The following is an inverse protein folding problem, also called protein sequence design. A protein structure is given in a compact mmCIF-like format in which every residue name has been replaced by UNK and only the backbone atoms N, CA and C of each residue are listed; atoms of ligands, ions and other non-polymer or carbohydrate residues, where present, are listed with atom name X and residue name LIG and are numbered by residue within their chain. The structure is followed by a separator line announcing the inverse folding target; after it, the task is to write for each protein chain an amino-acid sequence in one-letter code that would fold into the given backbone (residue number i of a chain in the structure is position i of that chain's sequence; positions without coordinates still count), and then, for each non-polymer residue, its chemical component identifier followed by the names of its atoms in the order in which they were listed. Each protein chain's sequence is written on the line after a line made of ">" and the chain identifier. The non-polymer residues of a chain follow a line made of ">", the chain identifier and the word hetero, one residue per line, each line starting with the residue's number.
data_IF_537898813149
#
_entry.id   IF_537898813149
#
_cell.length_a   1.000
_cell.length_b   1.000
_cell.length_c   1.000
_cell.angle_alpha   90.00
_cell.angle_beta   90.00
_cell.angle_gamma   90.00
#
_symmetry.space_group_name_H-M   'P 1'
#
loop_
_entity.id
_entity.type
_entity.pdbx_description
1 polymer ?
#
# COMPACT_ATOMS: atom_id res chain seq x y z
N UNK A 1 -27.83 -14.44 7.20
CA UNK A 1 -26.49 -14.63 6.76
C UNK A 1 -25.88 -13.91 5.63
N UNK A 2 -24.67 -13.48 6.16
CA UNK A 2 -24.12 -12.67 5.26
C UNK A 2 -23.09 -13.31 4.60
N UNK A 3 -22.66 -12.80 3.19
CA UNK A 3 -22.03 -13.71 1.88
C UNK A 3 -20.63 -13.41 2.49
N UNK A 4 -19.70 -14.34 2.81
CA UNK A 4 -18.25 -14.62 2.99
C UNK A 4 -17.67 -13.38 2.56
N UNK A 5 -16.86 -12.69 2.56
CA UNK A 5 -16.27 -11.41 2.39
C UNK A 5 -15.36 -12.69 1.30
N UNK A 6 -15.58 -12.03 0.23
CA UNK A 6 -14.85 -12.46 -0.74
C UNK A 6 -13.23 -12.00 -0.69
N UNK A 7 -12.31 -12.59 -0.18
CA UNK A 7 -11.20 -12.45 0.03
C UNK A 7 -10.41 -12.32 -0.69
N UNK A 8 -9.50 -11.80 -1.45
CA UNK A 8 -8.86 -11.39 -2.81
C UNK A 8 -7.27 -11.91 -2.78
N UNK A 9 -6.74 -12.47 -2.96
CA UNK A 9 -5.42 -12.90 -2.98
C UNK A 9 -4.70 -11.97 -4.20
N UNK A 10 -3.93 -11.14 -3.59
CA UNK A 10 -2.76 -10.55 -4.91
C UNK A 10 -1.05 -11.03 -4.59
N UNK A 11 -0.75 -11.47 -5.84
CA UNK A 11 1.12 -12.04 -5.99
C UNK A 11 1.34 -11.09 -6.38
N UNK A 12 2.35 -9.90 -5.99
CA UNK A 12 3.52 -9.53 -6.49
C UNK A 12 4.84 -9.96 -6.52
N UNK A 13 5.59 -9.81 -7.20
CA UNK A 13 7.40 -9.13 -6.99
C UNK A 13 7.64 -8.33 -6.78
N UNK A 14 8.56 -7.94 -5.74
CA UNK A 14 9.37 -6.87 -5.09
C UNK A 14 10.91 -6.79 -4.25
N UNK A 15 11.52 -6.20 -4.25
CA UNK A 15 12.57 -6.33 -3.59
C UNK A 15 12.34 -6.01 -1.91
N UNK A 16 11.88 -5.24 -1.87
CA UNK A 16 11.21 -4.52 -0.54
C UNK A 16 9.70 -4.49 -0.32
N UNK A 17 8.91 -4.85 1.00
CA UNK A 17 7.92 -4.74 1.16
C UNK A 17 8.18 -4.01 2.83
N UNK A 18 6.96 -2.68 2.60
CA UNK A 18 6.88 -2.23 3.92
C UNK A 18 5.30 -1.96 3.99
N UNK A 19 4.60 -2.06 5.40
CA UNK A 19 3.26 -1.67 5.48
C UNK A 19 2.92 -0.13 5.82
N UNK A 20 2.78 0.70 6.19
CA UNK A 20 2.45 1.97 6.33
C UNK A 20 0.97 2.43 6.29
N UNK A 21 0.25 3.21 7.18
CA UNK A 21 -1.11 3.85 7.86
C UNK A 21 -0.89 5.00 6.91
N UNK A 22 -1.99 5.52 5.66
CA UNK A 22 -1.74 6.65 4.93
C UNK A 22 -2.45 7.67 5.71
N UNK A 23 -1.36 8.90 5.96
CA UNK A 23 -1.49 9.78 6.92
C UNK A 23 -2.25 10.90 6.20
N UNK A 24 -3.21 11.80 6.61
CA UNK A 24 -3.80 12.95 5.94
C UNK A 24 -2.51 13.71 5.72
N UNK A 25 -2.97 14.28 4.04
CA UNK A 25 -2.32 15.54 3.59
C UNK A 25 -3.53 16.59 2.72
N UNK A 26 -3.90 17.55 3.43
CA UNK A 26 -4.79 18.09 2.73
C UNK A 26 -6.05 17.68 2.25
N UNK A 27 -6.35 17.55 1.11
CA UNK A 27 -7.31 16.97 0.04
C UNK A 27 -6.78 15.33 -0.05
N UNK A 28 -5.57 14.96 0.42
CA UNK A 28 -4.98 13.73 -0.13
C UNK A 28 -4.33 12.99 1.06
N UNK A 29 -3.73 11.85 0.50
CA UNK A 29 -3.30 10.64 1.64
C UNK A 29 -2.04 11.00 1.14
N UNK A 30 -1.08 11.06 1.99
CA UNK A 30 1.08 10.12 2.27
C UNK A 30 1.04 9.94 2.55
N UNK A 31 2.00 8.76 2.58
CA UNK A 31 3.09 7.66 2.70
C UNK A 31 4.36 8.07 2.83
N UNK A 32 5.28 8.12 4.00
CA UNK A 32 6.79 8.44 4.09
C UNK A 32 7.15 7.28 3.26
N UNK A 33 8.60 7.36 2.68
CA UNK A 33 8.94 6.28 2.30
C UNK A 33 10.48 6.33 2.32
N UNK A 34 11.28 5.23 3.02
CA UNK A 34 12.62 5.93 2.62
C UNK A 34 13.51 6.63 1.62
N UNK A 35 14.51 7.21 2.40
CA UNK A 35 15.05 8.23 0.97
C UNK A 35 16.07 7.65 0.01
N UNK A 36 16.00 6.32 0.34
CA UNK A 36 16.88 5.06 -0.82
C UNK A 36 15.99 4.98 -1.84
N UNK A 37 14.33 5.34 -1.50
CA UNK A 37 13.54 5.07 -2.65
C UNK A 37 13.22 5.73 -3.56
N UNK A 38 14.12 6.94 -3.70
CA UNK A 38 13.59 8.55 -4.61
C UNK A 38 14.27 8.03 -5.70
N UNK A 39 13.13 7.96 -6.84
CA UNK A 39 13.36 7.52 -8.11
C UNK A 39 13.19 6.02 -8.57
N UNK A 40 12.79 5.48 -7.66
CA UNK A 40 12.19 4.11 -7.68
C UNK A 40 10.60 3.90 -8.31
N UNK A 41 10.48 2.74 -8.64
CA UNK A 41 9.39 2.50 -9.38
C UNK A 41 8.55 1.60 -8.67
N UNK A 42 7.52 1.86 -7.02
CA UNK A 42 6.75 1.55 -6.11
C UNK A 42 5.17 0.91 -6.64
N UNK A 43 4.71 -0.02 -5.70
CA UNK A 43 3.34 -0.65 -6.09
C UNK A 43 2.78 -0.48 -4.93
N UNK A 44 1.39 -0.02 -4.41
CA UNK A 44 1.00 0.72 -3.49
C UNK A 44 -0.44 -0.92 -3.53
N UNK A 45 -0.59 -0.99 -2.66
CA UNK A 45 -1.65 -1.80 -2.54
C UNK A 45 -2.57 -1.63 -1.06
N UNK A 46 -4.22 -1.17 -1.72
CA UNK A 46 -4.59 -0.84 -0.19
C UNK A 46 -5.46 -2.04 0.11
N UNK A 47 -4.81 -2.10 1.67
CA UNK A 47 -5.59 -3.33 2.02
C UNK A 47 -6.81 -3.97 2.87
N UNK A 48 -7.51 -2.13 3.23
CA UNK A 48 -9.13 -2.16 3.50
C UNK A 48 -9.77 -1.05 3.16
#
# INVERSE_FOLDING_TARGET
>A
MSEPIRQSKFEVYGEEMLEKEVKKSGNSGRVYLPPSWIGKRVKIIRMD
#
